data_IF_175398250491
#
_entry.id   IF_175398250491
#
_cell.length_a   1.000
_cell.length_b   1.000
_cell.length_c   1.000
_cell.angle_alpha   90.00
_cell.angle_beta   90.00
_cell.angle_gamma   90.00
#
_symmetry.space_group_name_H-M   'P 1'
#
loop_
_entity.id
_entity.type
_entity.pdbx_description
1 polymer ?
#
# COMPACT_ATOMS: atom_id res chain seq x y z
N UNK A 1 -17.07 41.31 62.47
CA UNK A 1 -18.45 40.28 62.00
C UNK A 1 -18.92 41.34 61.10
N UNK A 2 -19.46 40.73 60.03
CA UNK A 2 -19.20 39.79 58.93
C UNK A 2 -19.41 40.02 57.56
N UNK A 3 -18.53 39.58 56.67
CA UNK A 3 -18.60 40.08 55.07
C UNK A 3 -19.80 39.90 54.85
N UNK A 4 -20.95 39.87 54.10
CA UNK A 4 -21.76 39.79 53.48
C UNK A 4 -21.35 39.63 52.08
N UNK A 5 -21.01 38.09 52.12
CA UNK A 5 -20.78 37.30 50.71
C UNK A 5 -21.93 36.88 49.79
N UNK A 6 -22.29 37.66 49.23
CA UNK A 6 -23.65 37.42 48.38
C UNK A 6 -22.96 36.80 47.29
N UNK A 7 -23.57 35.65 46.74
CA UNK A 7 -23.60 35.09 45.11
C UNK A 7 -24.84 35.40 44.50
N UNK A 8 -24.05 35.91 42.95
CA UNK A 8 -25.14 36.00 41.78
C UNK A 8 -25.27 34.78 41.20
N UNK A 9 -26.03 34.24 41.20
CA UNK A 9 -26.58 33.01 40.14
C UNK A 9 -27.25 33.48 38.44
N UNK A 10 -26.30 33.68 37.54
CA UNK A 10 -26.59 33.84 36.90
C UNK A 10 -26.66 32.21 36.23
N UNK A 11 -28.37 32.27 35.74
CA UNK A 11 -29.42 31.11 34.55
C UNK A 11 -28.98 31.26 33.73
N UNK A 12 -28.06 30.50 32.96
CA UNK A 12 -27.38 30.45 31.19
C UNK A 12 -28.78 29.80 30.44
N UNK A 13 -29.84 29.91 30.10
CA UNK A 13 -31.02 29.15 29.33
C UNK A 13 -30.23 27.88 28.16
N UNK A 14 -30.13 27.06 28.44
CA UNK A 14 -29.12 25.57 28.19
C UNK A 14 -29.58 25.62 26.41
N UNK A 15 -31.04 26.18 26.01
CA UNK A 15 -31.08 26.45 24.67
C UNK A 15 -29.98 27.21 24.04
N UNK A 16 -29.55 28.52 24.56
CA UNK A 16 -28.19 28.79 23.92
C UNK A 16 -26.90 28.20 23.87
N UNK A 17 -26.43 27.12 24.59
CA UNK A 17 -25.57 26.45 24.79
C UNK A 17 -25.99 25.12 23.57
N UNK A 18 -26.80 24.59 23.81
CA UNK A 18 -26.84 23.37 22.86
C UNK A 18 -27.12 23.45 21.87
N UNK A 19 -27.38 24.81 20.87
CA UNK A 19 -27.40 25.24 19.75
C UNK A 19 -26.04 25.24 19.21
N UNK A 20 -25.44 26.23 19.72
CA UNK A 20 -23.93 26.73 19.56
C UNK A 20 -22.95 25.07 19.82
N UNK A 21 -23.26 23.85 20.71
CA UNK A 21 -22.64 22.45 20.81
C UNK A 21 -23.26 21.33 19.64
N UNK A 22 -24.19 22.17 18.95
CA UNK A 22 -24.50 21.03 17.77
C UNK A 22 -23.75 21.33 16.78
N UNK A 23 -23.51 22.73 16.70
CA UNK A 23 -22.98 23.14 15.28
C UNK A 23 -21.47 22.62 15.69
N UNK A 24 -20.92 22.94 16.85
CA UNK A 24 -19.58 22.49 17.03
C UNK A 24 -19.28 21.27 16.73
N UNK A 25 -20.37 20.22 17.09
CA UNK A 25 -20.13 18.69 16.75
C UNK A 25 -20.52 18.40 15.71
N UNK A 26 -21.16 18.88 15.07
CA UNK A 26 -21.18 18.75 13.28
C UNK A 26 -20.34 19.58 12.53
N UNK A 27 -19.42 20.63 12.57
CA UNK A 27 -18.40 20.36 12.11
C UNK A 27 -17.02 19.78 12.62
N UNK A 28 -17.25 18.93 13.88
CA UNK A 28 -15.59 18.32 14.38
C UNK A 28 -16.06 16.72 13.52
N UNK A 29 -17.43 16.87 13.39
CA UNK A 29 -18.00 15.32 12.29
C UNK A 29 -17.35 15.33 10.94
N UNK A 30 -18.05 16.54 10.34
CA UNK A 30 -17.07 17.16 9.17
C UNK A 30 -15.70 16.88 8.66
N UNK A 31 -15.08 17.15 9.45
CA UNK A 31 -13.67 17.88 9.61
C UNK A 31 -13.09 15.84 10.05
N UNK A 32 -13.90 15.15 10.99
CA UNK A 32 -13.24 13.96 10.75
C UNK A 32 -13.41 12.79 9.95
N UNK A 33 -14.72 13.17 9.23
CA UNK A 33 -15.09 12.19 7.92
C UNK A 33 -14.03 12.48 6.89
N UNK A 34 -14.00 13.79 6.39
CA UNK A 34 -12.74 14.78 5.54
C UNK A 34 -11.62 14.02 5.64
N UNK A 35 -10.69 14.23 7.01
CA UNK A 35 -9.94 13.55 7.35
C UNK A 35 -9.48 11.63 7.28
N UNK A 36 -10.11 11.19 7.60
CA UNK A 36 -10.32 9.96 7.49
C UNK A 36 -10.59 9.27 6.55
N UNK A 37 -11.57 9.91 4.66
CA UNK A 37 -11.30 10.09 3.84
C UNK A 37 -10.01 10.67 2.93
N UNK A 38 -9.38 11.48 3.24
CA UNK A 38 -8.35 11.72 3.06
C UNK A 38 -7.26 10.47 3.10
N UNK A 39 -7.12 9.97 4.70
CA UNK A 39 -6.15 8.73 4.72
C UNK A 39 -6.42 7.96 4.10
N UNK A 40 -7.81 7.45 3.72
CA UNK A 40 -8.22 6.05 3.05
C UNK A 40 -7.22 6.11 1.66
N UNK A 41 -7.35 7.37 0.84
CA UNK A 41 -6.70 7.47 -0.20
C UNK A 41 -5.57 7.72 -0.20
N UNK A 42 -4.78 8.48 0.50
CA UNK A 42 -3.26 8.23 0.88
C UNK A 42 -2.73 6.77 1.13
N UNK A 43 -3.51 6.01 1.51
CA UNK A 43 -3.14 4.82 2.15
C UNK A 43 -3.38 3.69 0.79
N UNK A 44 -4.58 3.80 0.18
CA UNK A 44 -4.64 3.08 -1.06
C UNK A 44 -3.76 3.64 -2.07
N UNK A 45 -3.34 4.57 -2.53
CA UNK A 45 -2.17 5.20 -3.30
C UNK A 45 -1.07 4.29 -2.66
N UNK A 46 -0.24 4.30 -1.56
CA UNK A 46 0.86 3.75 -0.84
C UNK A 46 0.49 2.43 -1.65
N UNK A 47 -0.39 2.04 -0.92
CA UNK A 47 -0.23 -0.07 -1.56
C UNK A 47 -0.28 0.09 -2.52
N UNK A 48 -1.16 0.67 -3.27
CA UNK A 48 -0.99 0.80 -5.04
C UNK A 48 0.19 0.67 -5.49
N UNK A 49 1.36 1.71 -5.56
CA UNK A 49 3.04 1.87 -5.64
C UNK A 49 3.63 1.18 -4.94
N UNK A 50 3.44 0.67 -3.63
CA UNK A 50 4.47 -0.06 -3.23
C UNK A 50 4.47 -1.66 -3.07
N UNK A 51 2.73 -2.19 -3.30
CA UNK A 51 2.61 -3.63 -3.28
C UNK A 51 2.00 -4.11 -4.37
N UNK A 52 0.60 -3.29 -5.03
CA UNK A 52 0.06 -3.69 -6.38
C UNK A 52 0.63 -3.77 -7.55
N UNK A 53 1.77 -3.08 -8.35
CA UNK A 53 2.21 -2.46 -9.00
C UNK A 53 3.11 -3.31 -9.16
N UNK A 54 4.70 -3.54 -7.99
CA UNK A 54 5.36 -4.44 -7.98
C UNK A 54 5.09 -6.08 -8.33
N UNK A 55 4.05 -6.41 -7.86
CA UNK A 55 3.27 -7.47 -7.69
C UNK A 55 2.55 -8.31 -9.01
N UNK A 56 2.14 -6.93 -9.64
CA UNK A 56 1.73 -6.90 -11.16
C UNK A 56 3.06 -7.28 -12.06
N UNK A 57 4.11 -6.62 -11.77
CA UNK A 57 5.39 -6.48 -12.39
C UNK A 57 6.10 -8.04 -12.19
N UNK A 58 6.06 -8.53 -11.65
CA UNK A 58 6.50 -10.06 -11.19
C UNK A 58 5.73 -10.86 -11.66
N UNK A 59 4.15 -10.79 -11.77
CA UNK A 59 3.53 -11.60 -12.96
C UNK A 59 3.94 -11.91 -13.82
N UNK A 60 3.35 -10.62 -14.57
CA UNK A 60 3.76 -10.75 -16.21
C UNK A 60 5.60 -10.82 -16.08
N UNK A 61 6.58 -10.81 -15.42
CA UNK A 61 7.54 -11.91 -15.59
C UNK A 61 7.63 -12.86 -15.56
N UNK A 62 6.74 -13.51 -14.68
CA UNK A 62 6.69 -14.84 -14.62
C UNK A 62 5.85 -15.23 -15.70
N UNK A 63 4.72 -14.70 -16.35
CA UNK A 63 4.13 -15.07 -17.31
C UNK A 63 4.93 -14.97 -18.55
N UNK A 64 6.00 -13.72 -19.04
CA UNK A 64 6.84 -13.80 -19.62
C UNK A 64 8.38 -15.51 -19.84
N UNK A 65 8.51 -15.51 -18.29
CA UNK A 65 9.31 -16.42 -18.21
C UNK A 65 8.91 -17.67 -18.73
N UNK A 66 7.58 -17.82 -18.43
CA UNK A 66 6.81 -19.34 -18.85
C UNK A 66 6.24 -19.41 -20.39
N UNK A 67 6.43 -18.35 -21.43
CA UNK A 67 6.25 -18.30 -22.51
C UNK A 67 7.64 -18.30 -23.16
N UNK A 68 8.78 -18.90 -22.23
CA UNK A 68 9.94 -18.53 -22.69
C UNK A 68 10.79 -17.54 -23.07
N UNK A 69 10.39 -16.88 -22.29
CA UNK A 69 11.65 -15.47 -22.85
C UNK A 69 12.03 -15.23 -21.53
N UNK A 70 13.46 -15.67 -21.60
CA UNK A 70 14.07 -15.57 -20.78
C UNK A 70 15.39 -14.30 -20.77
N UNK A 71 15.48 -13.58 -21.67
CA UNK A 71 16.25 -12.78 -22.08
C UNK A 71 16.37 -11.43 -21.32
N UNK A 72 15.00 -11.37 -20.52
CA UNK A 72 14.48 -10.58 -19.81
C UNK A 72 14.88 -10.09 -18.27
N UNK A 73 16.06 -9.37 -17.50
CA UNK A 73 16.22 -10.10 -15.93
C UNK A 73 14.76 -9.34 -15.01
N UNK A 74 14.71 -9.94 -13.85
CA UNK A 74 13.32 -10.04 -13.40
C UNK A 74 14.04 -8.52 -11.87
N UNK A 75 13.91 -7.24 -12.60
CA UNK A 75 14.53 -6.02 -11.76
C UNK A 75 12.96 -5.88 -11.06
N UNK A 76 13.50 -5.60 -9.12
CA UNK A 76 12.69 -4.97 -9.01
C UNK A 76 13.78 -4.01 -8.15
N UNK A 77 13.45 -3.08 -7.65
CA UNK A 77 14.00 -1.86 -6.47
C UNK A 77 13.49 -1.65 -5.43
N UNK A 78 13.20 -2.36 -4.74
CA UNK A 78 12.19 -2.37 -3.79
C UNK A 78 12.91 -2.62 -2.45
N UNK A 79 13.12 -2.43 -1.09
CA UNK A 79 13.68 -2.81 0.32
C UNK A 79 12.48 -3.36 1.05
N UNK A 80 12.01 -4.25 0.69
CA UNK A 80 11.06 -5.22 1.59
C UNK A 80 10.82 -6.95 1.18
N UNK A 81 9.95 -7.21 1.39
CA UNK A 81 9.81 -8.95 1.36
C UNK A 81 9.49 -9.29 -0.48
N UNK A 82 8.97 -8.76 -0.99
CA UNK A 82 9.06 -8.32 -2.76
C UNK A 82 10.37 -8.13 -3.62
N UNK A 83 11.26 -7.75 -3.11
CA UNK A 83 12.64 -7.91 -3.58
C UNK A 83 13.39 -9.44 -3.52
N UNK A 84 12.87 -9.98 -2.45
CA UNK A 84 13.02 -11.91 -2.07
C UNK A 84 12.78 -12.40 -3.10
N UNK A 85 11.12 -12.02 -3.27
CA UNK A 85 10.41 -12.62 -3.99
C UNK A 85 11.12 -12.47 -5.63
N UNK A 86 11.33 -11.23 -6.22
CA UNK A 86 11.77 -11.19 -7.26
C UNK A 86 13.22 -11.65 -8.13
N UNK A 87 14.06 -11.67 -6.58
CA UNK A 87 14.92 -12.41 -6.64
C UNK A 87 15.30 -13.96 -6.78
N UNK A 88 13.99 -14.39 -6.49
CA UNK A 88 13.67 -15.84 -6.26
C UNK A 88 12.96 -16.27 -7.68
N UNK A 89 12.21 -15.63 -8.46
CA UNK A 89 11.74 -15.50 -9.70
C UNK A 89 13.02 -15.25 -10.93
N UNK A 90 13.76 -14.19 -10.58
CA UNK A 90 14.96 -14.19 -11.37
C UNK A 90 16.08 -15.59 -11.23
N UNK A 91 15.79 -16.10 -10.16
CA UNK A 91 16.57 -17.18 -9.97
C UNK A 91 16.37 -18.50 -10.93
N UNK A 92 14.85 -18.36 -10.89
CA UNK A 92 14.23 -19.52 -11.52
C UNK A 92 14.31 -19.20 -13.02
N UNK A 93 13.96 -18.16 -13.41
CA UNK A 93 14.03 -17.65 -15.02
C UNK A 93 15.93 -18.34 -15.15
N UNK A 94 16.60 -18.11 -14.49
CA UNK A 94 18.45 -18.09 -15.16
C UNK A 94 18.56 -19.79 -15.23
N UNK A 95 17.69 -20.63 -14.22
CA UNK A 95 17.60 -21.78 -14.13
C UNK A 95 17.31 -22.69 -15.21
N UNK A 96 15.78 -22.22 -15.65
CA UNK A 96 15.27 -22.71 -17.10
C UNK A 96 16.27 -22.18 -17.86
N UNK A 97 16.69 -21.28 -18.08
CA UNK A 97 17.53 -20.65 -19.53
C UNK A 97 18.58 -21.57 -19.79
N UNK A 98 19.39 -22.10 -18.90
CA UNK A 98 20.61 -22.57 -18.18
C UNK A 98 20.14 -24.25 -18.73
N UNK A 99 19.33 -24.37 -18.78
CA UNK A 99 18.65 -26.01 -18.29
C UNK A 99 18.48 -26.31 -20.13
N UNK A 100 17.41 -25.37 -20.50
CA UNK A 100 17.16 -25.05 -22.06
C UNK A 100 18.87 -25.35 -23.35
N UNK A 101 19.50 -24.54 -22.66
CA UNK A 101 20.59 -24.44 -23.65
C UNK A 101 21.71 -25.36 -22.92
N UNK A 102 21.38 -26.74 -22.14
CA UNK A 102 22.52 -27.81 -22.30
C UNK A 102 21.68 -28.54 -22.95
N UNK A 103 20.03 -28.54 -23.27
CA UNK A 103 19.73 -29.16 -24.45
C UNK A 103 19.56 -29.29 -25.67
N UNK A 104 19.92 -28.41 -25.64
CA UNK A 104 20.03 -27.66 -27.53
C UNK A 104 21.39 -28.36 -27.73
N UNK A 105 22.51 -28.12 -26.50
CA UNK A 105 24.08 -28.28 -26.83
C UNK A 105 24.41 -30.02 -27.01
N UNK A 106 23.70 -30.88 -26.03
CA UNK A 106 23.75 -31.93 -26.22
C UNK A 106 22.51 -32.54 -27.83
N UNK A 107 21.20 -31.90 -27.99
CA UNK A 107 21.12 -32.30 -29.51
C UNK A 107 22.10 -31.78 -30.92
N UNK A 108 22.72 -31.02 -30.69
CA UNK A 108 23.51 -30.54 -31.59
C UNK A 108 24.78 -31.38 -31.70
N UNK A 109 25.36 -31.97 -30.45
CA UNK A 109 26.54 -32.90 -30.82
C UNK A 109 26.34 -34.40 -31.08
N UNK A 110 24.88 -34.72 -30.62
CA UNK A 110 24.40 -36.13 -30.97
C UNK A 110 23.65 -36.68 -32.67
N UNK A 111 24.14 -35.10 -33.17
CA UNK A 111 23.98 -35.08 -34.68
C UNK A 111 24.97 -35.55 -35.55
N UNK A 112 25.86 -35.11 -35.10
CA UNK A 112 27.44 -35.70 -35.84
C UNK A 112 27.98 -37.11 -35.48
#
# INVERSE_FOLDING_TARGET
EEGLLGYVRIGLKKAYVDEQIQNTLFYIGVIIVIGTLAAILVALMIITVQVTRPVIHLANAAEEISLGNFDTPVNLNINNELQMLAAAIDRMRESLKSSLERLKTRSTIGRF
#
